data_IF_973514228408
#
_entry.id   IF_973514228408
#
_cell.length_a   1.000
_cell.length_b   1.000
_cell.length_c   1.000
_cell.angle_alpha   90.00
_cell.angle_beta   90.00
_cell.angle_gamma   90.00
#
_symmetry.space_group_name_H-M   'P 1'
#
loop_
_entity.id
_entity.type
_entity.pdbx_description
1 polymer ?
#
# COMPACT_ATOMS: atom_id res chain seq x y z
N UNK A 1 -15.60 6.70 -15.08
CA UNK A 1 -13.97 7.11 -15.14
C UNK A 1 -13.23 6.78 -16.59
N UNK A 2 -14.18 6.28 -17.38
CA UNK A 2 -13.09 5.77 -18.96
C UNK A 2 -12.27 6.59 -19.64
N UNK A 3 -12.87 8.64 -19.84
CA UNK A 3 -12.56 9.01 -20.53
C UNK A 3 -11.28 9.40 -20.56
N UNK A 4 -10.50 9.14 -20.02
CA UNK A 4 -8.84 9.65 -19.58
C UNK A 4 -8.29 8.27 -20.17
N UNK A 5 -8.39 7.39 -20.42
CA UNK A 5 -7.26 6.15 -21.01
C UNK A 5 -7.65 6.60 -22.42
N UNK A 6 -8.84 6.58 -23.33
CA UNK A 6 -8.73 7.79 -24.48
C UNK A 6 -7.50 8.63 -24.86
N UNK A 7 -7.01 9.20 -24.01
CA UNK A 7 -5.86 10.01 -24.54
C UNK A 7 -4.82 9.59 -23.89
N UNK A 8 -4.67 8.41 -23.22
CA UNK A 8 -3.43 7.54 -23.14
C UNK A 8 -2.69 6.90 -23.91
N UNK A 9 -1.27 7.05 -23.90
CA UNK A 9 -0.49 6.30 -25.26
C UNK A 9 -1.06 5.08 -25.27
N UNK A 10 -1.14 4.70 -27.04
CA UNK A 10 -1.52 3.34 -27.55
C UNK A 10 -0.94 1.80 -26.45
N UNK A 11 0.40 2.44 -25.63
CA UNK A 11 0.43 1.32 -24.79
C UNK A 11 0.11 1.00 -23.29
N UNK A 12 -0.41 2.13 -23.22
CA UNK A 12 -0.88 2.17 -21.54
C UNK A 12 -2.50 1.32 -21.99
N UNK A 13 -3.32 1.99 -23.34
CA UNK A 13 -4.60 1.49 -23.49
C UNK A 13 -4.62 -0.11 -23.96
N UNK A 14 -3.41 -1.03 -24.00
CA UNK A 14 -3.08 -2.38 -24.44
C UNK A 14 -2.24 -2.79 -23.19
N UNK A 15 -1.95 -2.04 -22.50
CA UNK A 15 -1.62 -2.81 -20.65
C UNK A 15 -2.88 -3.84 -19.64
N UNK A 16 -2.79 -4.78 -19.60
CA UNK A 16 -3.86 -5.17 -18.98
C UNK A 16 -4.52 -4.88 -17.67
N UNK A 17 -2.87 -4.47 -16.92
CA UNK A 17 -3.10 -4.11 -15.46
C UNK A 17 -3.75 -2.76 -15.20
N UNK A 18 -3.48 -1.95 -16.52
CA UNK A 18 -4.05 -0.37 -16.20
C UNK A 18 -5.45 -0.27 -16.91
N UNK A 19 -5.61 -1.20 -16.93
CA UNK A 19 -7.52 -1.44 -17.37
C UNK A 19 -8.13 -0.59 -16.04
N UNK A 20 -9.40 0.01 -16.82
CA UNK A 20 -10.52 0.81 -15.71
C UNK A 20 -10.94 -0.05 -14.42
N UNK A 21 -11.13 -1.64 -14.84
CA UNK A 21 -11.61 -2.59 -14.07
C UNK A 21 -10.60 -2.92 -13.19
N UNK A 22 -9.47 -3.39 -13.44
CA UNK A 22 -8.13 -3.92 -12.64
C UNK A 22 -7.83 -2.59 -11.57
N UNK A 23 -7.93 -1.24 -12.38
CA UNK A 23 -7.11 -0.18 -11.47
C UNK A 23 -8.53 0.31 -10.43
N UNK A 24 -9.68 -0.15 -10.77
CA UNK A 24 -10.47 0.13 -9.90
C UNK A 24 -10.64 -0.61 -8.18
N UNK A 25 -9.84 -1.77 -8.75
CA UNK A 25 -9.68 -2.60 -7.21
C UNK A 25 -8.37 -2.42 -6.48
N UNK A 26 -7.78 -0.85 -7.17
CA UNK A 26 -6.51 -0.60 -6.30
C UNK A 26 -6.90 0.37 -5.39
N UNK A 27 -6.92 0.19 -3.99
CA UNK A 27 -7.94 0.92 -2.57
C UNK A 27 -6.55 2.12 -2.49
N UNK A 28 -5.69 2.37 -3.44
CA UNK A 28 -5.07 3.92 -3.44
C UNK A 28 -5.52 5.32 -3.49
N UNK A 29 -5.83 5.90 -2.90
CA UNK A 29 -6.00 7.51 -2.81
C UNK A 29 -5.51 8.16 -3.82
N UNK A 30 -6.04 8.66 -5.11
CA UNK A 30 -5.10 9.83 -5.74
C UNK A 30 -5.08 10.91 -4.53
N UNK A 31 -4.19 11.90 -5.36
CA UNK A 31 -4.00 13.24 -4.73
C UNK A 31 -5.60 14.22 -4.48
N UNK A 32 -5.45 14.73 -3.54
CA UNK A 32 -6.65 15.70 -3.38
C UNK A 32 -7.70 15.14 -2.92
N UNK A 33 -8.07 13.25 -3.28
CA UNK A 33 -9.28 12.94 -2.58
C UNK A 33 -8.94 12.88 -1.15
N UNK A 34 -10.31 12.58 -0.60
CA UNK A 34 -10.76 12.80 0.98
C UNK A 34 -10.18 10.84 1.68
N UNK A 35 -9.32 10.68 2.01
CA UNK A 35 -9.12 9.47 2.46
C UNK A 35 -8.23 8.84 3.66
N UNK A 36 -8.78 8.13 4.52
CA UNK A 36 -8.05 7.89 5.56
C UNK A 36 -6.04 7.71 5.26
N UNK A 37 -5.45 8.34 6.00
CA UNK A 37 -4.05 8.15 6.02
C UNK A 37 -3.38 6.69 6.68
N UNK A 38 -2.95 6.10 6.30
CA UNK A 38 -1.95 4.92 7.00
C UNK A 38 -0.75 5.25 6.86
N UNK A 39 -0.36 5.10 8.03
CA UNK A 39 1.70 5.09 8.18
C UNK A 39 1.85 4.08 8.83
N UNK A 40 3.03 3.60 7.40
CA UNK A 40 3.99 2.56 7.61
C UNK A 40 4.95 3.08 8.42
N UNK A 41 5.04 2.31 9.62
CA UNK A 41 6.28 2.55 10.71
C UNK A 41 7.44 2.18 10.75
N UNK A 42 6.91 1.16 10.51
CA UNK A 42 8.28 -0.10 9.84
C UNK A 42 8.15 -1.00 9.07
N UNK A 43 9.12 -1.12 8.13
CA UNK A 43 9.33 -2.36 7.39
C UNK A 43 10.49 -3.59 7.68
N UNK A 44 10.09 -4.66 8.00
CA UNK A 44 10.92 -5.92 8.41
C UNK A 44 11.17 -6.98 7.48
N UNK A 45 12.38 -7.63 6.84
CA UNK A 45 11.61 -9.13 5.84
C UNK A 45 12.77 -10.33 6.81
N UNK A 46 11.60 -10.90 6.76
CA UNK A 46 12.45 -12.49 7.22
C UNK A 46 13.24 -13.04 6.63
N UNK A 47 14.43 -13.36 7.07
CA UNK A 47 15.45 -14.21 6.48
C UNK A 47 15.07 -15.12 5.23
N UNK A 48 14.19 -15.80 6.35
CA UNK A 48 13.68 -17.36 5.35
C UNK A 48 12.42 -16.87 5.47
N UNK A 49 11.43 -17.36 4.53
CA UNK A 49 10.04 -17.60 4.25
C UNK A 49 9.34 -16.40 3.61
N UNK A 50 9.95 -15.71 2.73
CA UNK A 50 9.45 -14.52 1.84
C UNK A 50 8.34 -13.95 2.76
N UNK A 51 8.72 -13.50 3.66
CA UNK A 51 7.34 -12.95 4.24
C UNK A 51 7.84 -11.87 5.04
N UNK A 52 7.38 -10.35 4.63
CA UNK A 52 7.55 -9.13 5.11
C UNK A 52 6.20 -8.89 6.31
N UNK A 53 6.95 -8.07 7.55
CA UNK A 53 6.25 -8.22 8.47
C UNK A 53 6.05 -6.10 8.59
N UNK A 54 5.19 -5.70 8.66
CA UNK A 54 4.75 -4.28 8.10
C UNK A 54 4.42 -4.02 9.73
N UNK A 55 4.73 -2.78 10.53
CA UNK A 55 4.55 -1.89 11.44
C UNK A 55 3.39 -0.56 10.82
N UNK A 56 2.10 -1.22 10.98
CA UNK A 56 1.61 0.87 10.45
C UNK A 56 1.10 1.13 11.34
N UNK A 57 0.41 2.50 11.58
CA UNK A 57 -0.29 2.52 12.49
C UNK A 57 -1.31 4.23 11.46
N UNK A 58 -2.45 4.68 12.15
CA UNK A 58 -3.33 5.77 11.50
C UNK A 58 -2.96 6.78 13.46
N UNK A 59 -3.57 8.27 12.53
CA UNK A 59 -3.44 9.47 13.24
C UNK A 59 -4.35 9.15 14.29
N UNK A 60 -5.34 8.64 14.44
CA UNK A 60 -6.04 8.24 15.49
C UNK A 60 -5.19 7.45 16.92
N UNK A 61 -3.63 6.97 16.52
CA UNK A 61 -3.38 6.12 17.56
C UNK A 61 -3.34 4.85 17.81
N UNK A 62 -4.40 4.39 17.04
CA UNK A 62 -4.36 2.58 16.56
C UNK A 62 -3.29 2.37 15.52
N UNK A 63 -2.81 1.20 16.00
CA UNK A 63 -1.67 0.64 15.89
C UNK A 63 -1.44 -0.85 15.12
N UNK A 64 -1.24 -1.40 14.56
CA UNK A 64 -1.09 -2.63 13.97
C UNK A 64 -0.04 -3.43 13.32
N UNK A 65 0.45 -4.61 13.41
CA UNK A 65 1.74 -5.54 13.08
C UNK A 65 0.41 -6.07 11.50
N UNK A 66 1.34 -6.08 10.48
CA UNK A 66 0.67 -7.00 8.97
C UNK A 66 1.54 -7.57 8.89
N UNK A 67 1.23 -9.24 8.77
CA UNK A 67 2.65 -10.33 7.36
C UNK A 67 2.30 -10.11 6.39
N UNK A 68 2.42 -10.21 5.45
CA UNK A 68 2.81 -10.17 3.86
C UNK A 68 3.88 -10.68 3.31
N UNK A 69 3.24 -11.69 2.15
CA UNK A 69 4.32 -12.28 1.03
C UNK A 69 5.22 -11.00 0.50
N UNK A 70 6.53 -11.14 0.53
CA UNK A 70 7.65 -10.22 0.49
C UNK A 70 7.17 -9.72 -1.35
N UNK A 71 6.51 -10.45 -2.05
CA UNK A 71 6.24 -9.88 -3.29
C UNK A 71 4.83 -9.45 -3.65
N UNK A 72 4.42 -9.07 -1.86
CA UNK A 72 2.72 -8.30 -2.04
C UNK A 72 2.93 -6.94 -2.19
N UNK A 73 2.10 -6.16 -3.46
CA UNK A 73 2.13 -4.91 -4.04
C UNK A 73 1.39 -4.21 -2.52
N UNK A 74 1.98 -2.81 -2.79
CA UNK A 74 1.40 -1.55 -1.78
C UNK A 74 -0.10 -1.54 -2.07
N UNK A 75 -0.97 -2.02 -3.29
CA UNK A 75 -2.89 -2.30 -2.84
C UNK A 75 -2.80 -3.47 -2.07
N UNK A 76 -1.67 -4.74 -2.17
CA UNK A 76 -2.35 -5.48 -1.05
C UNK A 76 -2.26 -5.08 0.63
N UNK A 77 -1.23 -4.52 0.43
CA UNK A 77 -0.58 -3.84 1.78
C UNK A 77 -1.89 -2.63 2.95
N UNK A 78 -2.91 -1.80 1.31
CA UNK A 78 -3.69 -1.29 1.70
C UNK A 78 -4.68 -1.96 1.94
N UNK A 79 -5.17 -3.25 1.16
CA UNK A 79 -6.40 -4.00 1.67
C UNK A 79 -6.58 -4.22 2.95
N UNK A 80 -5.04 -5.16 2.89
CA UNK A 80 -4.65 -5.67 4.56
C UNK A 80 -4.81 -4.72 5.98
N UNK A 81 -4.18 -3.87 5.82
CA UNK A 81 -4.49 -2.70 6.35
C UNK A 81 -5.85 -1.97 6.59
N UNK A 82 -6.51 -1.75 5.50
CA UNK A 82 -7.94 -1.02 6.40
C UNK A 82 -8.95 -2.36 6.77
N UNK A 83 -8.39 -3.73 6.17
CA UNK A 83 -9.18 -4.67 6.85
C UNK A 83 -8.80 -4.66 8.07
N UNK A 84 -7.75 -4.88 8.42
CA UNK A 84 -7.18 -4.99 10.03
C UNK A 84 -7.74 -3.99 10.91
N UNK A 85 -8.06 -2.25 10.31
CA UNK A 85 -8.61 -0.69 10.69
C UNK A 85 -9.46 -1.46 11.06
N UNK A 86 -10.72 -1.93 10.23
CA UNK A 86 -11.97 -1.82 9.80
C UNK A 86 -12.47 -0.53 9.16
N UNK A 87 -11.69 -0.13 7.99
CA UNK A 87 -12.19 1.00 7.58
C UNK A 87 -12.97 1.15 6.46
N UNK A 88 -14.59 1.50 6.92
CA UNK A 88 -15.10 1.89 5.61
C UNK A 88 -15.06 2.51 4.23
N UNK A 89 -13.73 2.79 3.82
CA UNK A 89 -13.69 3.51 2.68
C UNK A 89 -13.32 2.71 1.96
N UNK A 90 -13.25 3.38 0.49
CA UNK A 90 -13.04 2.65 -0.80
C UNK A 90 -11.57 2.34 -0.82
N UNK A 91 -10.83 3.87 -0.64
CA UNK A 91 -9.23 3.82 -0.76
C UNK A 91 -8.69 4.46 0.72
N UNK A 92 -7.34 4.57 0.20
CA UNK A 92 -6.24 4.66 1.64
C UNK A 92 -4.92 5.95 1.11
N UNK A 93 -4.77 6.53 1.71
CA UNK A 93 -3.00 7.19 1.53
C UNK A 93 -2.68 6.80 2.19
N UNK A 94 -1.23 6.03 1.68
CA UNK A 94 -0.20 5.06 2.49
C UNK A 94 0.84 5.90 2.50
N UNK A 95 1.14 6.25 3.30
CA UNK A 95 2.83 7.27 4.07
C UNK A 95 3.78 5.78 4.51
N UNK A 96 4.62 6.15 3.44
CA UNK A 96 5.95 4.60 3.63
C UNK A 96 7.14 5.54 4.20
N UNK A 97 7.39 4.48 4.92
CA UNK A 97 9.30 4.88 5.68
C UNK A 97 10.13 5.63 4.90
N UNK A 98 10.78 6.35 5.12
CA UNK A 98 12.11 6.95 4.16
C UNK A 98 13.11 5.89 3.90
N UNK A 99 13.37 5.03 5.04
CA UNK A 99 13.89 3.43 4.63
C UNK A 99 13.32 2.51 5.62
N UNK A 100 13.62 1.11 4.64
CA UNK A 100 13.45 -0.26 4.70
C UNK A 100 14.12 -0.96 5.84
N UNK A 101 14.14 -1.42 7.36
CA UNK A 101 15.10 -1.68 8.42
C UNK A 101 15.09 -3.24 7.98
N UNK A 102 16.71 -3.80 7.66
CA UNK A 102 16.64 -5.59 7.81
C UNK A 102 17.09 -5.65 8.66
N UNK A 103 16.60 -7.24 9.01
CA UNK A 103 17.02 -7.78 10.21
C UNK A 103 18.51 -7.29 10.76
N UNK A 104 19.41 -6.72 10.47
CA UNK A 104 20.62 -6.53 10.77
C UNK A 104 21.11 -5.07 10.89
N UNK A 105 19.97 -4.69 10.31
CA UNK A 105 20.52 -2.53 10.07
C UNK A 105 20.45 -2.73 11.64
N UNK A 106 22.06 -2.70 12.23
CA UNK A 106 21.83 -2.13 13.76
C UNK A 106 22.65 -1.05 13.59
N UNK A 107 23.02 0.01 14.14
CA UNK A 107 23.44 1.52 13.48
C UNK A 107 22.62 2.60 12.88
N UNK A 108 22.28 3.75 13.21
CA UNK A 108 23.19 4.75 13.99
C UNK A 108 21.87 5.31 14.98
N UNK A 109 22.27 5.49 16.23
CA UNK A 109 21.56 6.81 17.41
C UNK A 109 21.98 8.04 17.05
#
# INVERSE_FOLDING_TARGET
HSAALRHAAAIVQQDPELQPERVQANPIAVPGSPAPVIVVDAVAEAPIGGIVTIACSMFSGRAATLELPARATLGDLAHAAMNRFGLDSQCVHVALPDRVARPFDLHDV
#
